data_IF_654216063581
#
_entry.id   IF_654216063581
#
_cell.length_a   1.000
_cell.length_b   1.000
_cell.length_c   1.000
_cell.angle_alpha   90.00
_cell.angle_beta   90.00
_cell.angle_gamma   90.00
#
_symmetry.space_group_name_H-M   'P 1'
#
loop_
_entity.id
_entity.type
_entity.pdbx_description
1 polymer ?
#
# COMPACT_ATOMS: atom_id res chain seq x y z
N UNK A 1 1.74 21.26 -25.25
CA UNK A 1 0.40 20.58 -24.58
C UNK A 1 0.56 19.05 -25.14
N UNK A 2 0.89 18.43 -26.36
CA UNK A 2 0.81 17.28 -26.97
C UNK A 2 2.20 16.44 -26.20
N UNK A 3 3.12 17.06 -25.92
CA UNK A 3 4.78 16.23 -25.42
C UNK A 3 4.23 16.16 -23.73
N UNK A 4 3.43 16.64 -22.86
CA UNK A 4 3.24 16.50 -21.26
C UNK A 4 2.01 15.46 -21.45
N UNK A 5 1.26 15.51 -22.50
CA UNK A 5 0.55 14.07 -22.47
C UNK A 5 1.05 12.61 -23.02
N UNK A 6 2.18 12.41 -23.56
CA UNK A 6 2.52 11.27 -24.22
C UNK A 6 3.59 10.86 -22.89
N UNK A 7 4.24 11.92 -21.89
CA UNK A 7 4.94 11.46 -21.00
C UNK A 7 3.47 10.92 -19.92
N UNK A 8 2.56 11.37 -19.63
CA UNK A 8 2.36 11.00 -18.70
C UNK A 8 1.02 9.93 -18.79
N UNK A 9 1.04 9.27 -20.03
CA UNK A 9 0.49 8.19 -20.49
C UNK A 9 1.98 6.87 -20.54
N UNK A 10 3.07 7.56 -21.05
CA UNK A 10 3.95 6.80 -20.87
C UNK A 10 4.39 6.21 -19.44
N UNK A 11 4.22 7.10 -18.03
CA UNK A 11 4.17 7.14 -17.15
C UNK A 11 2.80 5.77 -16.42
N UNK A 12 2.15 6.41 -17.02
CA UNK A 12 0.65 5.30 -16.12
C UNK A 12 0.75 3.94 -17.26
N UNK A 13 1.48 3.81 -18.18
CA UNK A 13 1.63 2.74 -18.93
C UNK A 13 2.81 2.11 -18.29
N UNK A 14 3.95 2.55 -17.96
CA UNK A 14 5.15 1.93 -17.02
C UNK A 14 4.72 1.25 -15.25
N UNK A 15 4.35 2.26 -14.68
CA UNK A 15 3.26 2.29 -13.27
C UNK A 15 1.88 1.00 -13.43
N UNK A 16 1.10 0.88 -14.84
CA UNK A 16 0.72 -0.06 -15.07
C UNK A 16 0.97 -1.52 -15.45
N UNK A 17 2.50 -1.12 -15.88
CA UNK A 17 3.04 -2.13 -16.74
C UNK A 17 3.74 -3.08 -15.24
N UNK A 18 4.13 -2.33 -14.17
CA UNK A 18 4.74 -3.27 -13.35
C UNK A 18 3.70 -3.54 -12.71
N UNK A 19 2.53 -3.45 -12.23
CA UNK A 19 1.75 -4.04 -11.63
C UNK A 19 1.08 -4.53 -12.18
N UNK A 20 0.62 -4.72 -13.43
CA UNK A 20 0.48 -5.51 -14.59
C UNK A 20 1.15 -7.28 -14.42
N UNK A 21 2.56 -6.90 -14.55
CA UNK A 21 3.68 -8.01 -14.45
C UNK A 21 2.96 -9.22 -13.65
N UNK A 22 2.99 -8.66 -12.13
CA UNK A 22 2.58 -9.27 -10.85
C UNK A 22 1.14 -9.43 -10.86
N UNK A 23 0.45 -8.52 -11.43
CA UNK A 23 -1.07 -9.08 -11.08
C UNK A 23 -1.93 -9.65 -11.70
N UNK A 24 -0.98 -10.83 -13.01
CA UNK A 24 -1.17 -12.01 -13.76
C UNK A 24 -1.23 -12.93 -12.87
N UNK A 25 -0.58 -13.17 -11.81
CA UNK A 25 -0.64 -14.00 -10.85
C UNK A 25 -1.52 -13.71 -9.30
N UNK A 26 -1.79 -12.34 -9.37
CA UNK A 26 -2.34 -12.27 -8.27
C UNK A 26 -3.80 -12.42 -8.23
N UNK A 27 -4.27 -13.30 -6.77
CA UNK A 27 -5.14 -13.59 -6.57
C UNK A 27 -6.65 -12.79 -5.82
N UNK A 28 -7.49 -12.33 -6.13
CA UNK A 28 -8.85 -11.38 -5.59
C UNK A 28 -8.41 -11.90 -3.91
N UNK A 29 -8.53 -10.55 -2.92
CA UNK A 29 -8.78 -10.82 -2.06
C UNK A 29 -9.92 -12.14 -1.44
N UNK A 30 -10.72 -12.03 -2.06
CA UNK A 30 -12.36 -12.90 -1.55
C UNK A 30 -12.61 -14.39 -1.84
N UNK A 31 -11.12 -14.56 -2.47
CA UNK A 31 -11.09 -16.11 -2.46
C UNK A 31 -10.31 -16.54 -1.47
N UNK A 32 -10.12 -15.88 -0.31
CA UNK A 32 -8.72 -15.73 0.99
C UNK A 32 -10.08 -16.40 2.00
N UNK A 33 -9.76 -17.47 2.77
CA UNK A 33 -10.45 -17.59 4.00
C UNK A 33 -8.99 -17.07 5.13
N UNK A 34 -10.02 -16.87 6.11
CA UNK A 34 -9.28 -16.01 6.97
C UNK A 34 -9.81 -17.03 8.30
N UNK A 35 -8.93 -18.08 8.85
CA UNK A 35 -8.54 -18.54 10.27
C UNK A 35 -7.41 -17.72 11.00
N UNK A 36 -8.04 -17.34 12.11
CA UNK A 36 -6.99 -16.41 13.40
C UNK A 36 -5.76 -16.39 12.53
N UNK A 37 -6.23 -15.04 11.61
CA UNK A 37 -5.41 -14.30 11.49
C UNK A 37 -4.28 -14.84 10.05
N UNK A 38 -4.55 -15.96 9.93
CA UNK A 38 -3.76 -16.70 8.61
C UNK A 38 -4.83 -16.60 7.48
N UNK A 39 -4.47 -15.92 6.14
CA UNK A 39 -4.96 -15.92 5.24
C UNK A 39 -4.59 -17.73 4.27
N UNK A 40 -5.65 -18.45 3.79
CA UNK A 40 -5.55 -19.65 3.53
C UNK A 40 -6.36 -19.29 2.32
N UNK A 41 -5.82 -20.30 1.15
CA UNK A 41 -6.66 -20.87 -0.16
C UNK A 41 -6.72 -22.27 -0.62
N UNK A 42 -8.21 -22.43 -0.14
CA UNK A 42 -8.45 -24.35 -0.08
C UNK A 42 -8.05 -24.76 0.74
N UNK A 43 -8.26 -24.41 2.09
CA UNK A 43 -7.60 -24.76 3.82
C UNK A 43 -5.92 -24.79 3.53
N UNK A 44 -5.23 -24.04 2.75
CA UNK A 44 -3.42 -24.48 2.80
C UNK A 44 -3.24 -22.88 3.04
N UNK A 45 -2.28 -22.23 4.16
CA UNK A 45 -2.02 -20.81 3.98
C UNK A 45 -1.08 -20.64 3.03
N UNK A 46 -1.88 -19.61 2.18
CA UNK A 46 -1.89 -18.86 0.81
C UNK A 46 -0.34 -18.14 1.01
N UNK A 47 0.51 -18.06 -0.35
CA UNK A 47 2.06 -17.16 -0.43
C UNK A 47 1.35 -17.11 -1.55
N UNK A 48 1.60 -15.77 -1.94
CA UNK A 48 1.41 -15.00 -3.50
C UNK A 48 1.10 -13.97 -3.15
N UNK A 49 1.00 -13.05 -4.26
CA UNK A 49 0.23 -11.54 -4.52
C UNK A 49 -1.21 -11.40 -4.51
N UNK A 50 -1.86 -11.01 -3.47
CA UNK A 50 -3.23 -10.47 -3.13
C UNK A 50 -3.31 -8.99 -4.15
N UNK A 51 -5.20 -8.37 -4.74
CA UNK A 51 -5.67 -7.47 -5.05
C UNK A 51 -6.65 -7.64 -4.44
N UNK A 52 -7.27 -6.32 -3.86
CA UNK A 52 -8.13 -6.06 -3.37
C UNK A 52 -9.02 -4.97 -4.17
N UNK A 53 -10.38 -4.66 -4.76
CA UNK A 53 -10.70 -3.46 -5.13
C UNK A 53 -11.43 -2.96 -3.67
N UNK A 54 -11.32 -1.37 -3.40
CA UNK A 54 -11.76 -1.09 -2.42
C UNK A 54 -12.66 -0.13 -3.18
N UNK A 55 -13.76 0.88 -2.60
CA UNK A 55 -14.48 2.01 -3.14
C UNK A 55 -13.84 3.60 -3.60
N UNK A 56 -12.76 2.91 -2.96
CA UNK A 56 -12.01 4.14 -3.08
C UNK A 56 -10.65 4.11 -4.16
N UNK A 57 -10.06 2.91 -4.76
CA UNK A 57 -9.74 2.33 -5.50
C UNK A 57 -8.92 0.85 -5.41
N UNK A 58 -7.47 0.63 -4.93
CA UNK A 58 -7.43 -0.90 -5.53
C UNK A 58 -6.44 -1.08 -3.92
N UNK A 59 -6.46 -2.22 -3.55
CA UNK A 59 -5.14 -2.14 -2.27
C UNK A 59 -4.36 -3.85 -3.35
N UNK A 60 -3.22 -3.96 -2.82
CA UNK A 60 -2.08 -4.89 -3.88
C UNK A 60 -1.30 -5.27 -2.14
N UNK A 61 -0.84 -6.13 -2.62
CA UNK A 61 0.30 -6.80 -1.32
C UNK A 61 0.19 -8.20 -1.48
N UNK A 62 1.24 -9.05 -0.89
CA UNK A 62 1.65 -10.17 -0.99
C UNK A 62 1.17 -10.92 0.76
N UNK A 63 1.05 -12.03 0.43
CA UNK A 63 1.14 -13.54 1.76
C UNK A 63 2.45 -14.22 1.72
N UNK A 64 3.22 -14.40 2.53
CA UNK A 64 3.62 -15.45 3.14
C UNK A 64 3.24 -15.82 3.99
N UNK A 65 2.88 -17.69 3.38
CA UNK A 65 2.68 -18.62 4.75
C UNK A 65 0.81 -18.21 4.98
N UNK A 66 0.02 -17.30 4.25
CA UNK A 66 -0.56 -16.87 4.99
C UNK A 66 -0.67 -15.38 5.67
N UNK A 67 0.07 -14.71 6.10
CA UNK A 67 0.91 -13.68 7.05
C UNK A 67 1.24 -12.73 5.65
N UNK A 68 1.15 -11.38 5.92
CA UNK A 68 1.34 -10.08 5.34
C UNK A 68 3.14 -9.87 5.08
N UNK A 69 3.25 -10.31 4.24
CA UNK A 69 5.00 -10.19 4.11
C UNK A 69 4.78 -8.99 2.57
N UNK A 70 6.27 -8.37 2.68
CA UNK A 70 6.37 -7.18 1.82
C UNK A 70 5.81 -5.96 1.83
N UNK A 71 6.28 -5.60 0.04
CA UNK A 71 5.25 -4.24 0.04
C UNK A 71 4.14 -4.84 -0.04
N UNK A 72 3.25 -3.48 0.43
CA UNK A 72 1.62 -3.41 0.51
C UNK A 72 1.53 -1.91 0.01
N UNK A 73 0.41 -1.67 -1.03
CA UNK A 73 0.11 -0.39 -1.43
C UNK A 73 -1.79 -0.19 -1.74
N UNK A 74 -2.26 0.67 -1.18
CA UNK A 74 -3.76 1.24 -1.47
C UNK A 74 -3.25 2.50 -2.40
N UNK A 75 -3.88 2.20 -3.53
CA UNK A 75 -4.00 2.91 -5.06
C UNK A 75 -5.12 3.61 -4.83
N UNK A 76 -5.27 4.87 -5.14
CA UNK A 76 -6.85 5.61 -5.35
C UNK A 76 -7.31 4.87 -6.43
N UNK A 77 -8.65 5.72 -7.04
CA UNK A 77 -9.15 5.49 -8.45
C UNK A 77 -8.77 5.85 -9.63
N UNK A 78 -7.63 6.77 -9.50
CA UNK A 78 -6.51 7.24 -10.64
C UNK A 78 -5.36 6.80 -10.96
N UNK A 79 -4.88 5.80 -9.85
CA UNK A 79 -3.72 5.04 -9.18
C UNK A 79 -2.91 5.72 -8.71
N UNK A 80 -2.91 6.67 -8.13
CA UNK A 80 -1.81 7.06 -7.11
C UNK A 80 -1.71 6.64 -6.03
N UNK A 81 -0.73 6.49 -5.11
CA UNK A 81 -0.89 5.93 -3.80
C UNK A 81 -1.58 6.34 -2.66
N UNK A 82 -2.29 6.18 -1.87
CA UNK A 82 -2.65 6.49 -0.71
C UNK A 82 -2.00 6.16 0.21
N UNK A 83 -1.69 4.80 0.25
CA UNK A 83 -0.29 3.86 1.51
C UNK A 83 0.41 3.45 0.71
N UNK A 84 1.88 2.82 1.50
CA UNK A 84 2.89 2.24 0.58
C UNK A 84 3.37 1.94 2.28
N UNK A 85 3.54 0.95 2.08
CA UNK A 85 4.46 0.26 3.90
C UNK A 85 4.73 -1.17 3.80
N UNK A 86 5.54 -1.42 4.30
CA UNK A 86 6.08 -2.81 4.29
C UNK A 86 5.93 -4.00 5.56
N UNK A 87 5.50 -4.70 5.37
CA UNK A 87 5.08 -5.89 5.96
C UNK A 87 6.02 -7.26 6.40
N UNK A 88 6.45 -7.46 7.70
CA UNK A 88 7.18 -8.95 7.80
C UNK A 88 6.80 -9.46 8.79
N UNK A 89 6.77 -11.08 8.80
CA UNK A 89 5.83 -11.55 9.60
C UNK A 89 4.47 -10.87 10.35
N UNK A 90 3.42 -10.36 9.75
CA UNK A 90 2.64 -9.83 9.69
C UNK A 90 2.34 -8.18 10.19
N UNK A 91 3.41 -8.00 10.21
CA UNK A 91 3.88 -6.55 11.30
C UNK A 91 4.37 -5.40 10.65
N UNK A 92 3.50 -4.23 10.96
CA UNK A 92 4.59 -3.00 10.05
C UNK A 92 6.21 -3.33 10.49
N UNK A 93 7.01 -3.00 9.34
CA UNK A 93 8.41 -2.73 9.61
C UNK A 93 8.76 -2.47 8.35
N UNK A 94 9.83 -1.11 8.61
CA UNK A 94 10.26 -0.26 7.61
C UNK A 94 9.52 1.20 7.53
N UNK A 95 9.85 1.58 6.06
CA UNK A 95 9.06 3.25 6.42
C UNK A 95 7.02 2.61 5.59
N UNK A 96 6.73 3.76 6.40
CA UNK A 96 5.55 3.51 5.73
C UNK A 96 5.10 5.23 5.37
N UNK A 97 4.74 5.44 4.31
CA UNK A 97 3.75 6.39 4.22
C UNK A 97 2.39 6.75 3.55
N UNK A 98 2.03 7.32 3.94
CA UNK A 98 0.22 7.80 3.69
C UNK A 98 0.07 9.64 3.86
N UNK A 99 -1.47 9.44 2.99
CA UNK A 99 -1.85 10.52 2.26
C UNK A 99 -3.27 10.67 2.50
N UNK A 100 -3.45 11.99 3.23
CA UNK A 100 -4.76 12.62 2.76
C UNK A 100 -5.23 12.12 0.87
N UNK A 101 -6.34 11.91 0.35
CA UNK A 101 -6.45 12.00 -0.64
C UNK A 101 -8.30 12.23 -0.81
N UNK A 102 -8.63 13.41 -1.17
CA UNK A 102 -10.20 13.74 -0.89
C UNK A 102 -10.47 13.80 -2.43
N UNK A 103 -10.11 13.03 -3.48
CA UNK A 103 -10.40 13.41 -4.68
C UNK A 103 -10.13 14.35 -5.84
N UNK A 104 -9.87 15.41 -4.88
CA UNK A 104 -9.42 17.01 -5.33
C UNK A 104 -7.72 17.32 -5.33
N UNK A 105 -7.66 16.59 -4.26
CA UNK A 105 -6.38 17.28 -3.50
C UNK A 105 -5.77 16.32 -2.70
N UNK A 106 -4.46 16.21 -2.71
CA UNK A 106 -3.68 15.10 -2.04
C UNK A 106 -2.57 15.60 -1.06
N UNK A 107 -2.81 15.37 0.02
CA UNK A 107 -1.44 15.69 1.28
C UNK A 107 -0.61 14.74 1.94
N UNK A 108 0.05 14.73 2.43
CA UNK A 108 0.84 13.78 3.01
C UNK A 108 -0.08 14.02 4.01
N UNK A 109 0.05 12.91 4.77
CA UNK A 109 -0.93 12.37 6.53
C UNK A 109 0.05 12.07 7.22
N UNK A 110 1.30 11.03 6.54
CA UNK A 110 2.18 10.18 7.44
C UNK A 110 3.58 10.22 6.85
N UNK A 111 4.17 9.89 7.61
CA UNK A 111 5.79 8.94 7.38
C UNK A 111 6.37 8.71 8.47
N UNK A 112 6.69 7.42 8.75
CA UNK A 112 7.34 6.59 10.11
C UNK A 112 7.83 5.76 9.42
N UNK A 113 8.79 5.46 10.68
CA UNK A 113 9.66 3.74 10.32
C UNK A 113 8.96 3.05 11.08
N UNK A 114 8.74 1.85 10.95
CA UNK A 114 8.50 0.90 11.92
C UNK A 114 9.10 -0.39 12.71
N UNK A 115 8.94 -0.57 13.54
CA UNK A 115 9.74 -1.91 13.86
C UNK A 115 9.12 -2.67 14.86
N UNK A 116 8.14 -4.01 14.42
CA UNK A 116 7.51 -4.81 14.79
C UNK A 116 6.02 -3.94 15.40
N UNK A 117 5.57 -3.46 14.70
CA UNK A 117 4.43 -2.52 14.99
C UNK A 117 4.52 -1.24 15.67
N UNK A 118 6.21 -1.26 16.12
CA UNK A 118 6.65 0.02 17.17
C UNK A 118 7.15 1.38 16.31
N UNK A 119 6.73 2.67 16.67
CA UNK A 119 7.37 3.50 15.43
C UNK A 119 8.89 3.08 16.24
N UNK A 120 9.84 3.76 14.70
CA UNK A 120 11.30 3.63 15.34
C UNK A 120 11.79 4.57 14.82
N UNK A 121 12.57 5.37 15.02
CA UNK A 121 13.46 6.72 14.50
C UNK A 121 12.31 7.62 14.74
N UNK A 122 12.53 8.86 13.73
CA UNK A 122 11.19 10.02 12.70
C UNK A 122 9.84 9.50 12.49
N UNK A 123 9.31 10.30 13.20
CA UNK A 123 8.12 10.61 12.30
C UNK A 123 7.30 11.50 12.17
N UNK A 124 6.28 11.90 11.19
CA UNK A 124 5.88 13.23 10.53
C UNK A 124 4.19 12.74 10.42
N UNK A 125 3.48 13.83 10.84
CA UNK A 125 2.02 13.58 10.21
C UNK A 125 1.74 15.15 10.44
N UNK A 126 0.82 15.28 9.57
CA UNK A 126 -0.07 16.06 8.72
C UNK A 126 -1.09 16.09 8.76
N UNK A 127 -2.04 17.52 8.64
CA UNK A 127 -3.40 17.58 9.15
C UNK A 127 -3.59 17.59 7.37
N UNK A 128 -5.25 17.04 7.30
CA UNK A 128 -5.53 17.47 6.20
C UNK A 128 -5.88 18.55 5.01
N UNK A 129 -4.86 19.86 5.70
CA UNK A 129 -5.42 21.19 5.06
C UNK A 129 -3.61 21.18 4.90
N UNK A 130 -2.87 20.27 4.99
CA UNK A 130 -1.56 20.06 4.56
C UNK A 130 -0.47 20.67 5.80
N UNK A 131 -0.93 21.08 6.82
CA UNK A 131 -0.02 21.80 7.66
C UNK A 131 0.67 20.62 8.72
N UNK A 132 1.79 21.05 9.16
CA UNK A 132 2.20 19.76 9.62
C UNK A 132 1.55 19.35 11.60
N UNK A 133 1.37 18.17 11.18
CA UNK A 133 0.51 18.29 12.88
C UNK A 133 1.99 17.79 13.87
N UNK A 134 2.32 16.50 13.92
CA UNK A 134 3.49 16.24 14.86
C UNK A 134 4.45 16.13 14.41
N UNK A 135 5.98 16.44 14.55
CA UNK A 135 7.33 15.47 14.13
C UNK A 135 7.82 15.05 15.54
N UNK A 136 7.98 13.88 15.87
CA UNK A 136 8.78 12.91 16.72
C UNK A 136 9.68 12.03 16.40
N UNK A 137 10.69 11.67 17.78
CA UNK A 137 11.67 10.84 17.41
C UNK A 137 11.01 9.46 18.72
N UNK A 138 11.25 8.79 18.40
CA UNK A 138 11.05 7.67 18.88
C UNK A 138 12.69 6.27 18.99
N UNK A 139 13.19 6.17 20.54
CA UNK A 139 14.52 5.98 20.40
C UNK A 139 13.96 4.20 20.82
#
# INVERSE_FOLDING_TARGET
>A
MLKHLKQSLMLLATLSLLVAQDSTKAIEWGYLDSLRGVYTLDKEPYTGPVIKKLGIGLMTGSYRDGIKDGLWQTLNTIGQPIMIGHFKEGKKHGKFEQWYDDGETRHRELIATFDQDKYVNDYKEWYENGKKSIVGYYI
#
